data_IF_581829570340
#
_entry.id   IF_581829570340
#
_cell.length_a   1.000
_cell.length_b   1.000
_cell.length_c   1.000
_cell.angle_alpha   90.00
_cell.angle_beta   90.00
_cell.angle_gamma   90.00
#
_symmetry.space_group_name_H-M   'P 1'
#
loop_
_entity.id
_entity.type
_entity.pdbx_description
1 polymer ?
#
# COMPACT_ATOMS: atom_id res chain seq x y z
N UNK A 1 -10.53 15.98 0.86
CA UNK A 1 -11.33 15.60 -0.23
C UNK A 1 -10.66 14.74 -1.57
N UNK A 2 -11.55 13.37 -1.99
CA UNK A 2 -10.58 12.51 -2.37
C UNK A 2 -10.94 12.17 -3.93
N UNK A 3 -10.36 11.88 -4.70
CA UNK A 3 -10.13 12.07 -6.56
C UNK A 3 -9.74 10.67 -6.95
N UNK A 4 -10.14 9.88 -7.35
CA UNK A 4 -9.99 8.85 -8.20
C UNK A 4 -9.03 8.99 -9.11
N UNK A 5 -7.48 8.64 -8.77
CA UNK A 5 -6.57 8.72 -10.01
C UNK A 5 -6.34 7.91 -11.12
N UNK A 6 -6.91 6.59 -10.72
CA UNK A 6 -6.41 5.40 -11.40
C UNK A 6 -7.63 4.29 -11.29
N UNK A 7 -8.40 3.66 -12.07
CA UNK A 7 -9.16 2.42 -11.80
C UNK A 7 -9.20 1.72 -13.11
N UNK A 8 -9.10 0.40 -12.29
CA UNK A 8 -9.69 -1.13 -13.40
C UNK A 8 -10.79 -1.68 -12.69
N UNK A 9 -10.94 -2.83 -13.06
CA UNK A 9 -11.97 -3.42 -12.37
C UNK A 9 -11.32 -3.92 -11.51
N UNK A 10 -10.77 -4.38 -11.30
CA UNK A 10 -9.61 -4.93 -9.92
C UNK A 10 -8.98 -4.23 -8.89
N UNK A 11 -8.88 -3.17 -9.54
CA UNK A 11 -7.77 -1.85 -8.79
C UNK A 11 -8.49 -0.38 -9.06
N UNK A 12 -8.49 0.37 -7.70
CA UNK A 12 -8.73 1.90 -7.73
C UNK A 12 -7.57 2.28 -6.73
N UNK A 13 -6.80 3.30 -7.31
CA UNK A 13 -6.44 4.69 -6.54
C UNK A 13 -7.04 5.48 -6.23
N UNK A 14 -7.32 5.95 -5.22
CA UNK A 14 -7.82 7.17 -4.85
C UNK A 14 -7.21 7.98 -4.29
N UNK A 15 -7.02 9.60 -4.37
CA UNK A 15 -6.16 10.41 -3.83
C UNK A 15 -6.67 11.11 -2.71
N UNK A 16 -6.39 11.04 -1.57
CA UNK A 16 -6.49 11.78 -0.41
C UNK A 16 -5.79 12.75 0.52
N UNK A 17 -5.84 14.07 0.07
CA UNK A 17 -5.33 15.24 0.23
C UNK A 17 -5.03 15.85 1.73
N UNK A 18 -6.04 15.06 2.33
CA UNK A 18 -6.41 15.75 3.94
C UNK A 18 -5.24 14.86 5.01
N UNK A 19 -5.42 13.12 4.15
CA UNK A 19 -4.33 12.55 5.34
C UNK A 19 -3.36 12.84 5.39
N UNK A 20 -1.99 13.03 4.44
CA UNK A 20 -2.38 12.65 2.77
C UNK A 20 -2.28 11.42 2.69
N UNK A 21 -2.62 10.64 1.75
CA UNK A 21 -2.57 9.44 1.45
C UNK A 21 -2.86 8.65 -0.02
N UNK A 22 -2.50 8.26 -0.66
CA UNK A 22 -3.12 7.16 -1.87
C UNK A 22 -3.57 5.83 -1.18
N UNK A 23 -5.12 5.84 -1.45
CA UNK A 23 -5.48 4.95 -1.03
C UNK A 23 -5.84 4.17 -2.32
N UNK A 24 -5.46 2.68 -1.84
CA UNK A 24 -5.08 1.28 -3.20
C UNK A 24 -6.52 0.31 -2.36
N UNK A 25 -7.57 0.55 -3.35
CA UNK A 25 -8.19 -0.78 -3.08
C UNK A 25 -8.57 -1.87 -4.13
N UNK A 26 -8.26 -3.01 -3.80
CA UNK A 26 -8.18 -4.35 -4.42
C UNK A 26 -9.46 -5.39 -4.33
N UNK A 27 -10.14 -5.68 -5.56
CA UNK A 27 -10.57 -6.55 -5.50
C UNK A 27 -10.51 -7.67 -6.62
N UNK A 28 -11.30 -8.81 -6.02
CA UNK A 28 -11.06 -9.99 -6.95
C UNK A 28 -9.72 -10.92 -7.34
N UNK A 29 -9.37 -11.69 -8.42
CA UNK A 29 -8.38 -12.44 -8.42
C UNK A 29 -7.55 -11.81 -9.93
N UNK A 30 -6.47 -11.34 -9.04
CA UNK A 30 -5.38 -10.92 -10.30
C UNK A 30 -4.16 -11.15 -10.50
N UNK A 31 -4.00 -11.53 -12.07
CA UNK A 31 -3.35 -11.85 -12.65
C UNK A 31 -2.00 -11.37 -12.15
N UNK A 32 -0.51 -12.25 -12.24
CA UNK A 32 0.65 -11.42 -11.99
C UNK A 32 1.31 -10.06 -12.52
N UNK A 33 0.47 -10.30 -14.40
CA UNK A 33 0.72 -9.19 -15.22
C UNK A 33 -0.19 -7.67 -14.76
N UNK A 34 -2.05 -7.88 -14.21
CA UNK A 34 -2.30 -6.84 -13.76
C UNK A 34 -1.74 -6.44 -12.13
N UNK A 35 -1.31 -7.11 -11.80
CA UNK A 35 -0.80 -6.60 -10.47
C UNK A 35 0.54 -5.56 -10.82
N UNK A 36 1.30 -6.40 -11.38
CA UNK A 36 2.46 -5.62 -11.86
C UNK A 36 2.17 -3.90 -12.93
N UNK A 37 1.59 -4.32 -13.43
CA UNK A 37 1.05 -2.89 -14.44
C UNK A 37 0.30 -2.06 -13.44
N UNK A 38 -0.56 -2.24 -11.92
CA UNK A 38 -1.33 -1.53 -11.70
C UNK A 38 -0.22 -0.66 -10.39
N UNK A 39 1.08 -1.80 -9.66
CA UNK A 39 2.14 -1.53 -8.64
C UNK A 39 2.83 -0.44 -9.51
N UNK A 40 2.94 -0.55 -10.81
CA UNK A 40 4.24 0.47 -11.51
C UNK A 40 3.62 1.63 -11.74
N UNK A 41 1.85 1.41 -12.07
CA UNK A 41 1.18 3.04 -12.40
C UNK A 41 0.89 3.38 -10.85
N UNK A 42 1.16 2.76 -9.76
CA UNK A 42 0.86 3.84 -8.18
C UNK A 42 1.90 3.93 -7.58
N UNK A 43 3.25 3.17 -8.13
CA UNK A 43 4.21 3.84 -8.18
C UNK A 43 4.61 5.72 -8.65
N UNK A 44 4.41 5.35 -10.13
CA UNK A 44 4.19 6.45 -11.16
C UNK A 44 3.65 7.59 -10.37
N UNK A 45 2.22 7.14 -10.23
CA UNK A 45 1.42 8.51 -9.87
C UNK A 45 1.84 8.90 -8.67
N UNK A 46 2.51 8.41 -7.80
CA UNK A 46 3.55 8.29 -6.18
C UNK A 46 4.10 9.64 -6.57
N UNK A 47 4.90 9.45 -7.57
CA UNK A 47 6.29 10.35 -7.87
C UNK A 47 5.60 11.24 -8.24
N UNK A 48 4.52 11.49 -9.06
CA UNK A 48 3.75 12.67 -9.89
C UNK A 48 3.28 13.25 -8.69
N UNK A 49 2.49 12.88 -7.53
CA UNK A 49 2.24 13.65 -6.56
C UNK A 49 2.61 14.52 -5.64
N UNK A 50 3.57 13.22 -5.61
CA UNK A 50 4.29 13.59 -3.82
C UNK A 50 5.17 14.89 -3.89
N UNK A 51 5.55 15.71 -5.15
CA UNK A 51 6.55 16.87 -5.25
C UNK A 51 5.58 18.18 -4.69
N UNK A 52 4.23 18.02 -5.05
CA UNK A 52 3.18 18.67 -4.44
C UNK A 52 2.34 18.81 -3.27
N UNK A 53 2.33 17.38 -2.52
CA UNK A 53 1.42 17.09 -1.91
C UNK A 53 2.65 16.23 -0.71
N UNK A 54 3.03 17.15 0.32
CA UNK A 54 4.53 16.37 1.49
C UNK A 54 3.34 15.52 1.70
N UNK A 55 4.77 14.68 2.33
CA UNK A 55 4.10 13.65 3.37
C UNK A 55 3.50 12.41 3.02
N UNK A 56 3.04 12.46 1.50
CA UNK A 56 2.27 11.31 1.17
C UNK A 56 2.44 10.29 1.33
N UNK A 57 1.52 9.46 2.17
CA UNK A 57 1.71 8.09 2.39
C UNK A 57 0.50 7.23 1.67
N UNK A 58 0.70 5.85 1.66
CA UNK A 58 0.29 4.85 1.25
C UNK A 58 -0.84 3.83 2.14
N UNK A 59 -2.60 3.62 1.41
CA UNK A 59 -3.19 2.79 2.46
C UNK A 59 -3.32 1.68 1.74
N UNK A 60 -2.82 0.40 1.60
CA UNK A 60 -3.22 -0.58 0.64
C UNK A 60 -4.46 -1.73 1.35
N UNK A 61 -5.86 -1.59 0.81
CA UNK A 61 -6.50 -2.33 1.48
C UNK A 61 -6.38 -3.70 0.51
N UNK A 62 -6.20 -5.06 1.32
CA UNK A 62 -5.85 -6.16 0.38
C UNK A 62 -6.66 -7.01 0.52
N UNK A 63 -7.97 -6.61 1.30
CA UNK A 63 -8.96 -7.75 1.95
C UNK A 63 -9.90 -8.35 1.21
N UNK A 64 -9.89 -7.96 -0.36
CA UNK A 64 -10.49 -8.42 -1.42
C UNK A 64 -9.62 -8.89 -2.48
N UNK A 65 -8.20 -8.75 -2.01
CA UNK A 65 -6.65 -8.99 -3.08
C UNK A 65 -7.00 -10.49 -2.89
N UNK A 66 -7.20 -11.18 -4.11
CA UNK A 66 -6.27 -12.49 -4.38
C UNK A 66 -5.32 -12.61 -5.52
N UNK A 67 -3.76 -12.40 -5.40
CA UNK A 67 -3.16 -12.34 -5.88
C UNK A 67 -2.29 -13.77 -6.02
N UNK A 68 -1.87 -14.90 -7.26
CA UNK A 68 -0.78 -15.49 -7.26
C UNK A 68 0.62 -15.55 -6.72
N UNK A 69 1.90 -16.46 -6.73
CA UNK A 69 2.75 -16.20 -6.01
C UNK A 69 3.71 -15.44 -6.89
N UNK A 70 3.24 -15.91 -8.14
CA UNK A 70 4.55 -15.05 -9.46
C UNK A 70 4.16 -13.43 -8.91
N UNK A 71 2.72 -12.80 -8.99
CA UNK A 71 2.49 -11.40 -8.67
C UNK A 71 3.31 -11.25 -7.50
N UNK A 72 3.11 -11.58 -6.37
CA UNK A 72 3.90 -12.07 -4.88
C UNK A 72 5.27 -12.12 -5.17
N UNK A 73 6.08 -12.61 -5.48
CA UNK A 73 7.30 -13.02 -6.10
C UNK A 73 7.82 -12.02 -6.34
N UNK A 74 7.24 -11.55 -7.71
CA UNK A 74 7.69 -9.97 -8.61
C UNK A 74 7.75 -8.74 -7.61
N UNK A 75 6.62 -8.58 -7.11
CA UNK A 75 6.64 -7.49 -5.96
C UNK A 75 7.70 -7.72 -4.94
N UNK A 76 7.96 -8.96 -4.46
CA UNK A 76 8.71 -8.78 -3.60
C UNK A 76 10.20 -8.57 -4.03
N UNK A 77 10.57 -9.09 -5.11
CA UNK A 77 12.26 -8.66 -6.02
C UNK A 77 12.10 -7.48 -6.52
N UNK A 78 11.49 -6.85 -6.88
CA UNK A 78 11.56 -5.93 -8.32
C UNK A 78 10.48 -4.67 -7.83
N UNK A 79 9.97 -4.63 -6.88
CA UNK A 79 8.77 -3.62 -6.73
C UNK A 79 9.39 -2.90 -5.05
N UNK A 80 8.69 -3.70 -4.56
CA UNK A 80 9.37 -3.44 -2.99
C UNK A 80 10.90 -2.78 -2.76
N UNK A 81 12.14 -2.89 -3.24
CA UNK A 81 12.92 -2.38 -3.47
C UNK A 81 12.95 -1.19 -3.97
N UNK A 82 12.40 -0.59 -4.43
CA UNK A 82 12.10 0.80 -5.07
C UNK A 82 11.55 1.97 -3.71
N UNK A 83 10.63 1.16 -3.42
CA UNK A 83 9.88 2.34 -2.20
C UNK A 83 10.74 2.86 -1.77
N UNK A 84 11.30 2.93 -0.44
CA UNK A 84 12.83 3.39 0.20
C UNK A 84 12.94 4.46 -0.64
N UNK A 85 13.49 4.36 -1.78
CA UNK A 85 14.43 5.44 -2.76
C UNK A 85 13.69 6.54 -3.15
N UNK A 86 12.06 6.02 -3.85
CA UNK A 86 11.15 7.14 -4.13
C UNK A 86 10.77 7.60 -2.87
N UNK A 87 10.96 7.71 -1.24
CA UNK A 87 10.48 8.49 -0.58
C UNK A 87 9.39 8.22 0.52
N UNK A 88 8.62 6.88 0.27
CA UNK A 88 7.74 6.55 0.86
C UNK A 88 8.28 6.05 2.36
N UNK A 89 7.87 6.62 3.42
CA UNK A 89 8.52 6.09 4.58
C UNK A 89 7.12 5.60 5.35
N UNK A 90 5.64 6.00 5.30
CA UNK A 90 5.00 4.93 5.82
C UNK A 90 3.59 4.33 4.86
N UNK A 91 3.34 3.00 5.54
CA UNK A 91 2.38 2.03 4.69
C UNK A 91 1.55 1.79 5.83
N UNK A 92 -0.28 1.84 5.60
CA UNK A 92 -1.00 1.41 6.44
C UNK A 92 -1.69 0.09 5.13
N UNK A 93 -1.59 -1.04 6.05
CA UNK A 93 -2.40 -2.16 5.41
C UNK A 93 -3.47 -2.70 5.68
N UNK A 94 -4.55 -2.69 5.24
CA UNK A 94 -5.84 -3.12 5.47
C UNK A 94 -5.62 -4.79 4.85
N UNK A 95 -6.37 -5.87 6.21
CA UNK A 95 -6.06 -6.83 5.90
C UNK A 95 -7.26 -7.54 6.59
N UNK A 96 -7.90 -8.56 6.13
CA UNK A 96 -9.00 -9.62 7.00
C UNK A 96 -8.29 -9.39 8.03
N UNK A 97 -9.28 -9.66 9.62
CA UNK A 97 -8.90 -9.85 10.40
C UNK A 97 -8.24 -11.37 11.04
N UNK A 98 -8.54 -12.06 10.58
CA UNK A 98 -7.87 -13.61 10.33
C UNK A 98 -6.08 -13.28 10.27
N UNK A 99 -6.00 -12.61 9.15
CA UNK A 99 -5.34 -12.13 8.20
C UNK A 99 -3.92 -11.41 9.46
N UNK A 100 -4.92 -9.97 9.91
CA UNK A 100 -4.03 -9.55 10.85
C UNK A 100 -3.46 -10.26 12.04
N UNK A 101 -4.60 -11.37 12.46
CA UNK A 101 -3.76 -12.17 13.81
C UNK A 101 -2.77 -12.49 13.54
N UNK A 102 -2.96 -13.19 12.47
CA UNK A 102 -1.14 -14.04 12.10
C UNK A 102 -0.19 -13.08 11.76
N UNK A 103 0.04 -12.27 10.93
CA UNK A 103 0.78 -10.83 11.02
C UNK A 103 1.53 -10.68 12.36
N UNK A 104 0.73 -10.34 12.76
CA UNK A 104 0.96 -9.94 14.63
C UNK A 104 2.03 -11.14 15.00
N UNK A 105 1.77 -12.10 14.73
CA UNK A 105 2.18 -13.55 15.70
C UNK A 105 3.51 -13.60 14.24
N UNK A 106 3.64 -13.81 12.90
CA UNK A 106 4.48 -14.33 12.04
C UNK A 106 5.71 -13.18 11.88
N UNK A 107 5.24 -11.92 12.23
CA UNK A 107 6.40 -10.60 11.64
C UNK A 107 6.50 -11.08 10.55
N UNK A 108 5.54 -10.72 9.09
CA UNK A 108 5.47 -10.89 8.04
C UNK A 108 6.03 -9.71 7.25
N UNK A 109 6.40 -8.34 8.04
CA UNK A 109 6.88 -7.26 7.60
C UNK A 109 8.55 -7.39 7.22
N UNK A 110 9.10 -8.40 8.03
CA UNK A 110 10.28 -8.52 7.68
C UNK A 110 10.84 -8.78 6.05
N UNK A 111 9.77 -8.69 5.16
CA UNK A 111 9.73 -9.48 3.73
C UNK A 111 9.90 -8.24 3.36
N UNK A 112 8.97 -7.34 3.34
CA UNK A 112 8.64 -5.93 2.82
C UNK A 112 9.84 -5.27 2.83
N UNK A 113 10.56 -4.87 3.93
CA UNK A 113 11.55 -3.79 4.08
C UNK A 113 12.75 -4.29 5.22
N UNK A 114 13.29 -5.52 4.86
CA UNK A 114 14.45 -5.53 5.70
C UNK A 114 15.40 -4.93 5.97
N UNK A 115 15.61 -3.66 6.00
CA UNK A 115 15.90 -2.64 6.81
C UNK A 115 15.34 -1.59 7.57
N UNK A 116 14.18 -2.31 7.59
CA UNK A 116 12.73 -1.25 8.58
C UNK A 116 12.82 -0.01 8.60
N UNK A 117 13.21 0.42 6.64
CA UNK A 117 13.13 1.83 6.58
C UNK A 117 11.82 2.47 6.78
N UNK A 118 11.04 1.75 6.39
CA UNK A 118 9.81 1.91 6.12
C UNK A 118 8.68 1.50 7.68
N UNK A 119 8.27 2.33 7.71
CA UNK A 119 6.98 1.87 8.86
C UNK A 119 5.85 1.35 8.15
N UNK A 120 5.89 0.06 8.12
CA UNK A 120 4.33 -0.89 8.20
C UNK A 120 3.41 -0.96 9.07
N UNK A 121 2.49 -0.38 9.24
CA UNK A 121 1.43 -1.26 10.11
C UNK A 121 0.46 -1.66 9.62
N UNK A 122 -0.37 -2.98 9.93
CA UNK A 122 -1.46 -3.93 9.50
C UNK A 122 -2.59 -3.55 10.65
N UNK A 123 -4.27 -3.13 9.74
CA UNK A 123 -4.84 -2.97 10.39
C UNK A 123 -6.08 -3.54 10.01
N UNK A 124 -7.42 -3.81 10.55
CA UNK A 124 -9.04 -4.53 10.00
C UNK A 124 -9.90 -3.60 9.36
N UNK A 125 -9.35 -2.26 9.49
CA UNK A 125 -10.53 -1.24 9.11
C UNK A 125 -9.46 0.05 8.74
N UNK A 126 -10.19 0.68 8.00
CA UNK A 126 -10.26 2.09 7.21
C UNK A 126 -9.79 3.15 8.33
N UNK A 127 -10.37 3.31 9.14
CA UNK A 127 -10.59 3.88 10.13
C UNK A 127 -9.58 4.53 11.45
N UNK A 128 -9.05 2.96 11.88
CA UNK A 128 -7.73 2.73 12.51
C UNK A 128 -6.36 3.34 11.48
N UNK A 129 -6.20 2.51 10.26
CA UNK A 129 -5.27 3.09 9.32
C UNK A 129 -5.71 4.43 8.76
N UNK A 130 -6.28 5.35 8.85
CA UNK A 130 -6.27 6.55 8.86
C UNK A 130 -5.60 7.61 9.85
N UNK A 131 -6.01 7.08 10.88
CA UNK A 131 -5.57 7.89 11.94
C UNK A 131 -4.47 7.58 12.46
N UNK A 132 -3.66 6.25 12.15
CA UNK A 132 -1.94 6.18 12.37
C UNK A 132 -1.10 7.34 11.53
N UNK A 133 -1.81 7.34 10.06
CA UNK A 133 -1.21 8.18 9.41
C UNK A 133 -0.91 9.27 9.71
N UNK A 134 -2.14 9.47 10.19
CA UNK A 134 -2.61 11.38 10.55
C UNK A 134 -1.55 11.91 12.11
N UNK A 135 -0.82 10.22 12.88
CA UNK A 135 0.15 10.96 13.55
C UNK A 135 1.05 11.39 13.35
N UNK A 136 1.46 12.56 14.00
CA UNK A 136 2.42 13.42 14.06
C UNK A 136 3.55 12.85 15.03
N UNK A 137 4.69 12.24 14.66
CA UNK A 137 5.97 11.98 15.12
C UNK A 137 6.31 13.29 16.44
N UNK A 138 6.29 12.82 17.40
CA UNK A 138 6.82 14.12 18.55
C UNK A 138 8.58 13.92 18.25
#
# INVERSE_FOLDING_TARGET
MKEIIYQKQFVSLVLDKEIPAIYENWQGTVSRDEFQIALEKKLELYLEYKSSIPALNWIVNLKGLRVNKAGQAWANHEFHPKLHPSGIRKIAFIVPEDTLHLLEIEQLSSHFDSKKQIELCYFDNLSEATTWLGETPL
#
